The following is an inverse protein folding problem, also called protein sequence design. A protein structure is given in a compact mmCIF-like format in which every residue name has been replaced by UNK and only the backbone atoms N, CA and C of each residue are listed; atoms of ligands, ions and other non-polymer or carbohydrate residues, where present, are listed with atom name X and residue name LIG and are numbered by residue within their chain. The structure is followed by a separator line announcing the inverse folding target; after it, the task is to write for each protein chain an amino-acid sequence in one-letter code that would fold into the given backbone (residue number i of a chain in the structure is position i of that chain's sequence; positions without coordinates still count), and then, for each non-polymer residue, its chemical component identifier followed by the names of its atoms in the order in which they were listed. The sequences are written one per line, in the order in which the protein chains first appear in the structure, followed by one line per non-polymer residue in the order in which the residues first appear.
data_IF_193660957628
#
_entry.id   IF_193660957628
#
_cell.length_a   1.000
_cell.length_b   1.000
_cell.length_c   1.000
_cell.angle_alpha   90.00
_cell.angle_beta   90.00
_cell.angle_gamma   90.00
#
_symmetry.space_group_name_H-M   'P 1'
#
loop_
_entity.id
_entity.type
_entity.pdbx_description
1 polymer ?
#
# COMPACT_ATOMS: atom_id res chain seq x y z
N UNK A 1 35.12 6.41 17.38
CA UNK A 1 34.64 6.76 19.08
C UNK A 1 35.48 7.29 19.55
N UNK A 2 36.14 8.08 19.68
CA UNK A 2 37.69 9.02 21.02
C UNK A 2 36.71 9.12 21.98
N UNK A 3 36.69 8.58 23.17
CA UNK A 3 36.56 9.07 24.45
C UNK A 3 37.40 10.06 24.97
N UNK A 4 36.55 11.62 24.87
CA UNK A 4 37.12 12.40 25.87
C UNK A 4 36.88 12.16 27.48
N UNK A 5 38.05 11.63 28.00
CA UNK A 5 37.46 11.60 29.77
C UNK A 5 38.44 12.85 30.27
N UNK A 6 37.42 13.79 30.35
CA UNK A 6 37.44 15.06 30.57
C UNK A 6 37.58 14.65 32.21
N UNK A 7 38.42 14.95 33.37
CA UNK A 7 38.78 14.68 34.37
C UNK A 7 37.69 15.27 35.51
N UNK A 8 37.25 14.59 36.50
CA UNK A 8 36.46 14.91 37.58
C UNK A 8 36.49 16.72 38.42
N UNK A 9 35.54 16.90 38.09
CA UNK A 9 35.08 18.13 39.50
C UNK A 9 34.49 17.32 40.44
N UNK A 10 35.13 16.92 41.14
CA UNK A 10 34.54 16.74 42.82
C UNK A 10 33.99 17.62 43.27
N UNK A 11 32.54 18.31 43.41
CA UNK A 11 32.06 18.66 44.50
C UNK A 11 32.16 18.21 45.88
N UNK A 12 33.01 18.52 46.61
CA UNK A 12 32.64 17.56 47.88
C UNK A 12 32.50 18.83 48.90
N UNK A 13 30.95 18.21 49.39
CA UNK A 13 29.81 19.08 50.50
C UNK A 13 30.17 18.22 51.53
N UNK A 14 30.92 18.69 52.60
CA UNK A 14 31.44 18.16 53.47
C UNK A 14 30.05 18.53 54.92
N UNK A 15 29.43 17.65 55.38
CA UNK A 15 28.56 17.21 56.50
C UNK A 15 27.66 16.18 56.30
N UNK A 16 28.39 15.14 57.07
CA UNK A 16 27.52 14.27 57.49
C UNK A 16 27.55 13.02 57.46
N UNK A 17 27.40 11.73 58.41
CA UNK A 17 27.80 10.40 58.14
C UNK A 17 26.37 10.20 57.51
N UNK A 18 26.63 9.69 56.57
CA UNK A 18 25.32 9.16 55.28
C UNK A 18 26.06 8.23 53.92
N UNK A 19 25.86 7.51 53.98
CA UNK A 19 26.27 6.37 52.45
C UNK A 19 26.33 7.93 51.54
N UNK A 20 27.26 8.37 51.19
CA UNK A 20 27.49 9.34 49.63
C UNK A 20 27.35 8.33 48.66
N UNK A 21 26.24 8.88 48.02
CA UNK A 21 26.08 8.09 46.80
C UNK A 21 26.85 9.04 45.65
N UNK A 22 27.68 8.29 45.19
CA UNK A 22 28.59 9.03 44.28
C UNK A 22 27.99 9.02 43.21
N UNK A 23 27.33 9.87 42.71
CA UNK A 23 26.64 10.26 41.43
C UNK A 23 27.81 10.77 39.80
N UNK A 24 28.10 9.55 38.92
CA UNK A 24 29.33 10.28 38.25
C UNK A 24 28.16 10.61 36.93
N UNK A 25 28.40 11.52 36.47
CA UNK A 25 27.96 12.90 35.16
C UNK A 25 29.02 12.78 34.56
N UNK A 26 27.95 12.57 33.17
CA UNK A 26 28.93 12.37 32.21
C UNK A 26 28.42 13.25 30.87
N UNK A 27 28.85 14.03 30.12
CA UNK A 27 28.81 15.06 28.97
C UNK A 27 28.57 14.02 27.75
N UNK A 28 27.14 13.78 27.60
CA UNK A 28 26.87 13.19 26.07
C UNK A 28 26.73 14.50 24.83
N UNK A 29 27.29 13.96 23.53
CA UNK A 29 27.20 14.86 22.39
C UNK A 29 26.07 14.26 21.70
N UNK A 30 24.85 14.96 21.77
CA UNK A 30 23.29 14.35 20.58
C UNK A 30 23.28 15.55 19.72
N UNK A 31 22.23 14.92 18.90
CA UNK A 31 21.50 16.22 18.00
C UNK A 31 20.41 16.17 18.49
N UNK A 32 19.82 17.36 18.62
CA UNK A 32 18.41 17.80 19.28
C UNK A 32 17.71 17.43 18.01
N UNK A 33 17.89 17.89 16.93
CA UNK A 33 16.98 17.56 15.94
C UNK A 33 18.29 17.03 14.24
N UNK A 34 17.41 16.02 13.77
CA UNK A 34 18.31 15.40 12.53
C UNK A 34 19.19 14.33 12.82
N UNK A 35 20.25 14.22 12.51
CA UNK A 35 21.09 13.08 12.32
C UNK A 35 22.44 12.89 12.54
N UNK A 36 23.25 12.44 13.05
CA UNK A 36 24.58 12.85 13.00
C UNK A 36 25.20 12.41 12.04
N UNK A 37 26.26 13.24 11.00
CA UNK A 37 26.61 13.13 9.98
C UNK A 37 27.95 13.61 10.05
N UNK A 38 29.34 13.34 9.84
CA UNK A 38 30.45 14.37 9.71
C UNK A 38 30.74 15.01 10.64
N UNK A 39 30.76 14.93 11.87
CA UNK A 39 30.69 15.61 13.30
C UNK A 39 29.82 16.82 13.36
N UNK A 40 28.77 16.91 12.86
CA UNK A 40 27.77 17.62 12.92
C UNK A 40 26.07 17.08 12.83
N UNK A 41 25.22 17.50 13.07
CA UNK A 41 24.07 17.28 12.84
C UNK A 41 23.08 17.60 11.87
N UNK A 42 22.83 16.39 10.74
CA UNK A 42 22.20 16.63 9.14
C UNK A 42 20.79 16.87 9.81
N UNK A 43 20.16 17.95 9.52
CA UNK A 43 18.43 18.03 9.60
C UNK A 43 18.24 18.47 7.61
N UNK A 44 17.10 17.92 7.62
CA UNK A 44 16.57 17.68 6.33
C UNK A 44 14.94 18.25 6.74
N UNK A 45 14.76 19.13 6.23
CA UNK A 45 13.70 20.01 6.07
C UNK A 45 13.12 19.90 4.52
N UNK A 46 11.97 19.25 4.62
CA UNK A 46 10.98 18.79 3.23
C UNK A 46 9.99 19.94 3.05
N UNK A 47 9.51 20.74 2.02
CA UNK A 47 8.43 21.51 1.68
C UNK A 47 7.64 20.43 0.25
N UNK A 48 6.41 21.15 0.31
CA UNK A 48 5.73 20.12 -1.06
C UNK A 48 6.20 20.67 -2.54
N UNK A 49 6.28 19.94 -3.39
CA UNK A 49 6.88 20.62 -4.64
C UNK A 49 6.11 21.08 -5.14
N UNK A 50 6.12 21.74 -6.43
CA UNK A 50 5.11 22.31 -7.32
C UNK A 50 4.88 21.23 -8.43
N UNK A 51 3.60 21.13 -8.61
CA UNK A 51 3.19 19.39 -9.09
C UNK A 51 2.21 19.85 -10.14
N UNK A 52 2.66 19.54 -11.02
CA UNK A 52 1.64 19.58 -12.73
C UNK A 52 1.25 17.87 -13.11
N UNK A 53 -0.06 17.64 -13.54
CA UNK A 53 -0.24 17.12 -14.22
C UNK A 53 -0.95 16.95 -15.09
N UNK A 54 -0.47 16.02 -16.42
CA UNK A 54 -1.13 16.04 -17.53
C UNK A 54 -2.84 16.39 -17.75
N UNK A 55 -3.26 16.53 -18.67
CA UNK A 55 -5.00 17.41 -18.70
C UNK A 55 -5.55 16.37 -18.45
N UNK A 56 -6.73 16.16 -18.03
CA UNK A 56 -7.85 15.28 -17.50
C UNK A 56 -6.95 13.90 -16.46
N UNK A 57 -6.30 14.31 -16.21
CA UNK A 57 -5.44 13.23 -14.96
C UNK A 57 -5.35 13.85 -13.67
N UNK A 58 -6.06 14.32 -12.60
CA UNK A 58 -6.36 14.62 -11.47
C UNK A 58 -5.11 14.26 -10.60
N UNK A 59 -4.12 14.59 -9.86
CA UNK A 59 -3.15 14.04 -8.72
C UNK A 59 -4.04 13.43 -7.30
N UNK A 60 -3.78 11.97 -6.91
CA UNK A 60 -4.18 11.22 -6.45
C UNK A 60 -3.28 11.48 -5.04
N UNK A 61 -3.76 11.87 -4.24
CA UNK A 61 -2.67 12.31 -2.83
C UNK A 61 -2.47 10.99 -2.02
N UNK A 62 -2.76 9.80 -2.23
CA UNK A 62 -2.20 8.95 -1.67
C UNK A 62 -1.15 7.99 -2.59
N UNK A 63 -1.97 7.94 -3.82
CA UNK A 63 -0.80 7.16 -4.89
C UNK A 63 0.42 7.92 -5.16
N UNK A 64 0.45 9.18 -4.91
CA UNK A 64 1.27 10.69 -6.00
C UNK A 64 1.31 10.52 -7.43
N UNK A 65 -0.04 9.19 -7.86
CA UNK A 65 0.13 9.86 -9.46
C UNK A 65 -1.29 10.70 -10.06
N UNK A 66 -0.53 11.35 -11.17
CA UNK A 66 -1.72 11.80 -12.04
C UNK A 66 -2.95 10.37 -12.43
N UNK A 67 -3.89 10.37 -12.00
CA UNK A 67 -4.52 9.26 -12.24
C UNK A 67 -6.18 9.44 -12.68
N UNK A 68 -6.76 8.60 -13.35
CA UNK A 68 -8.27 8.30 -13.34
C UNK A 68 -8.82 7.22 -14.07
N UNK A 69 -10.23 7.08 -13.54
CA UNK A 69 -10.87 6.20 -13.87
C UNK A 69 -11.19 5.81 -15.51
N UNK A 70 -10.24 4.51 -16.52
CA UNK A 70 -11.09 4.64 -17.68
C UNK A 70 -12.44 3.63 -17.32
N UNK A 71 -13.66 3.53 -17.94
CA UNK A 71 -14.52 2.57 -18.07
C UNK A 71 -14.72 2.33 -19.44
N UNK A 72 -14.78 0.79 -19.86
CA UNK A 72 -14.91 0.29 -20.86
C UNK A 72 -16.00 -0.55 -20.81
N UNK A 73 -17.12 -1.02 -21.94
CA UNK A 73 -17.91 -1.94 -21.94
C UNK A 73 -17.26 -3.19 -21.32
N UNK A 74 -17.68 -4.45 -20.34
CA UNK A 74 -17.44 -5.58 -20.23
C UNK A 74 -17.77 -6.68 -21.43
N UNK A 75 -16.91 -7.24 -21.61
CA UNK A 75 -17.44 -8.79 -22.60
C UNK A 75 -17.99 -9.39 -21.95
N UNK A 76 -19.20 -9.29 -22.93
CA UNK A 76 -20.36 -10.43 -22.32
C UNK A 76 -19.86 -12.02 -23.23
N UNK A 77 -20.23 -13.06 -22.43
CA UNK A 77 -19.37 -14.41 -23.22
C UNK A 77 -20.89 -15.01 -22.17
N UNK A 78 -21.31 -16.46 -22.33
CA UNK A 78 -22.06 -17.22 -22.23
C UNK A 78 -21.42 -18.45 -21.08
N UNK A 79 -22.28 -18.41 -20.20
CA UNK A 79 -21.85 -19.50 -19.40
C UNK A 79 -23.02 -20.13 -18.61
N UNK A 80 -22.48 -21.24 -17.83
CA UNK A 80 -23.71 -22.34 -17.16
C UNK A 80 -23.28 -22.29 -16.15
N UNK A 81 -24.39 -22.59 -15.29
CA UNK A 81 -24.09 -22.95 -13.84
C UNK A 81 -22.94 -24.26 -13.66
N UNK A 82 -22.74 -24.10 -12.63
CA UNK A 82 -21.60 -25.55 -12.36
C UNK A 82 -22.43 -26.85 -12.25
N UNK A 83 -21.91 -27.63 -12.97
CA UNK A 83 -22.64 -29.25 -12.57
C UNK A 83 -23.51 -29.20 -14.40
N UNK A 84 -23.18 -27.75 -15.22
CA UNK A 84 -24.06 -28.13 -16.68
C UNK A 84 -22.89 -27.64 -17.50
N UNK A 85 -22.90 -28.52 -18.90
CA UNK A 85 -21.67 -28.07 -19.95
C UNK A 85 -23.14 -27.50 -20.80
N UNK A 86 -21.93 -26.02 -21.58
CA UNK A 86 -22.52 -25.49 -22.63
C UNK A 86 -22.39 -26.70 -24.13
N UNK A 87 -23.74 -27.10 -24.81
CA UNK A 87 -23.80 -27.69 -26.10
C UNK A 87 -24.73 -27.34 -26.81
N UNK A 88 -24.21 -26.67 -28.28
CA UNK A 88 -25.38 -25.98 -28.87
C UNK A 88 -25.88 -25.02 -28.58
N UNK A 89 -25.54 -24.12 -27.68
CA UNK A 89 -26.39 -22.97 -27.52
C UNK A 89 -27.16 -23.29 -26.27
N UNK A 90 -26.98 -24.30 -25.67
CA UNK A 90 -27.60 -24.73 -24.13
C UNK A 90 -27.25 -25.42 -23.23
N UNK A 91 -27.08 -25.08 -22.34
CA UNK A 91 -26.73 -25.43 -20.88
C UNK A 91 -27.41 -27.06 -20.55
N UNK A 92 -26.76 -28.20 -20.69
CA UNK A 92 -26.78 -29.69 -20.04
C UNK A 92 -26.63 -29.77 -18.69
N UNK A 93 -27.20 -30.60 -18.09
CA UNK A 93 -27.07 -31.27 -16.78
C UNK A 93 -25.53 -32.01 -17.39
N UNK A 94 -24.61 -32.13 -16.61
CA UNK A 94 -24.10 -33.39 -16.69
C UNK A 94 -24.39 -34.56 -15.82
N UNK A 95 -25.12 -34.10 -14.94
CA UNK A 95 -25.98 -35.49 -14.21
C UNK A 95 -27.15 -36.26 -15.23
N UNK A 96 -27.11 -37.51 -14.91
CA UNK A 96 -28.31 -38.23 -15.86
C UNK A 96 -29.37 -38.22 -15.23
N UNK A 97 -30.44 -38.47 -15.16
CA UNK A 97 -31.78 -38.58 -14.18
C UNK A 97 -32.52 -39.60 -15.01
N UNK A 98 -32.95 -40.40 -13.92
CA UNK A 98 -33.83 -42.23 -14.39
C UNK A 98 -35.02 -41.42 -15.22
N UNK A 99 -35.30 -42.99 -16.29
CA UNK A 99 -36.98 -42.65 -17.00
C UNK A 99 -37.40 -42.81 -15.95
N UNK A 100 -38.95 -42.40 -15.99
CA UNK A 100 -40.05 -42.54 -15.19
C UNK A 100 -40.42 -44.22 -15.38
N UNK A 101 -41.32 -44.90 -14.75
CA UNK A 101 -42.26 -45.81 -15.30
C UNK A 101 -42.28 -46.34 -16.22
N UNK A 102 -42.85 -45.46 -17.66
CA UNK A 102 -42.74 -45.64 -18.64
C UNK A 102 -41.83 -45.68 -19.15
N UNK A 103 -40.41 -46.03 -19.02
CA UNK A 103 -39.61 -45.13 -19.95
C UNK A 103 -39.16 -44.27 -20.57
N UNK A 104 -40.07 -43.11 -20.17
CA UNK A 104 -39.90 -41.91 -20.53
C UNK A 104 -39.02 -41.08 -19.88
N UNK A 105 -38.45 -39.69 -20.09
CA UNK A 105 -37.81 -38.71 -19.09
C UNK A 105 -39.07 -37.95 -18.91
N UNK A 106 -39.39 -37.48 -17.72
CA UNK A 106 -40.23 -36.61 -16.75
C UNK A 106 -39.94 -35.14 -17.45
N UNK A 107 -41.53 -34.73 -17.59
CA UNK A 107 -41.78 -33.51 -18.55
C UNK A 107 -40.33 -32.37 -18.20
N UNK A 108 -39.73 -32.29 -16.94
CA UNK A 108 -38.56 -31.48 -16.67
C UNK A 108 -37.90 -31.27 -17.32
N UNK A 109 -37.39 -32.99 -18.02
CA UNK A 109 -35.62 -33.30 -18.28
C UNK A 109 -36.47 -33.76 -20.00
N UNK A 110 -34.99 -33.55 -20.96
CA UNK A 110 -35.39 -33.78 -22.23
C UNK A 110 -34.32 -34.85 -22.22
N UNK A 111 -34.26 -36.04 -23.05
CA UNK A 111 -33.99 -36.83 -24.20
C UNK A 111 -32.68 -36.80 -24.71
N UNK A 112 -31.83 -36.64 -24.24
CA UNK A 112 -30.32 -36.44 -25.10
C UNK A 112 -29.61 -37.90 -24.93
N UNK A 113 -29.37 -38.13 -26.32
CA UNK A 113 -28.32 -39.41 -26.44
C UNK A 113 -29.19 -40.86 -25.85
N UNK A 114 -30.45 -40.75 -25.31
CA UNK A 114 -30.85 -41.65 -24.84
C UNK A 114 -30.51 -41.73 -23.23
N UNK A 115 -30.30 -40.48 -22.31
CA UNK A 115 -30.37 -40.35 -20.88
C UNK A 115 -31.37 -38.90 -20.94
N UNK A 116 -31.93 -39.06 -20.19
CA UNK A 116 -32.73 -37.93 -19.61
C UNK A 116 -32.16 -36.70 -18.90
N UNK A 117 -31.41 -35.65 -19.05
CA UNK A 117 -30.86 -34.74 -18.89
C UNK A 117 -31.56 -33.69 -18.94
N UNK A 118 -31.45 -32.30 -17.78
CA UNK A 118 -31.97 -31.34 -17.39
C UNK A 118 -31.35 -29.90 -18.62
N UNK A 119 -31.90 -29.82 -19.20
CA UNK A 119 -31.53 -28.04 -19.85
C UNK A 119 -32.30 -26.62 -20.04
N UNK A 120 -31.12 -26.41 -19.21
CA UNK A 120 -31.53 -24.50 -19.10
C UNK A 120 -30.59 -23.66 -20.01
N UNK A 121 -31.18 -22.34 -20.26
CA UNK A 121 -31.06 -21.06 -20.67
C UNK A 121 -29.87 -20.85 -19.97
N UNK A 122 -28.46 -20.35 -21.20
CA UNK A 122 -27.46 -19.51 -20.91
C UNK A 122 -27.26 -18.66 -19.68
N UNK A 123 -27.06 -18.59 -18.92
CA UNK A 123 -26.23 -17.38 -18.17
C UNK A 123 -25.95 -16.11 -18.58
N UNK A 124 -26.04 -14.78 -18.97
CA UNK A 124 -25.16 -13.90 -19.56
C UNK A 124 -24.50 -13.37 -18.27
N UNK A 125 -23.18 -13.43 -18.59
CA UNK A 125 -21.90 -13.29 -17.77
C UNK A 125 -20.90 -12.15 -18.49
N UNK A 126 -20.67 -11.34 -17.53
CA UNK A 126 -19.39 -10.29 -18.08
C UNK A 126 -18.20 -10.98 -17.40
N UNK A 127 -17.14 -10.26 -18.29
CA UNK A 127 -15.98 -10.26 -17.76
C UNK A 127 -15.13 -8.89 -18.10
N UNK A 128 -14.10 -8.81 -17.31
CA UNK A 128 -13.19 -7.58 -17.97
C UNK A 128 -11.64 -8.55 -18.18
N UNK A 129 -11.25 -8.17 -19.19
CA UNK A 129 -10.04 -8.93 -19.60
C UNK A 129 -9.00 -8.25 -18.91
N UNK A 130 -9.15 -6.85 -18.59
CA UNK A 130 -8.11 -5.55 -17.87
C UNK A 130 -9.34 -5.22 -16.92
N UNK A 131 -9.03 -4.69 -15.26
CA UNK A 131 -9.82 -4.09 -14.50
C UNK A 131 -10.51 -4.97 -13.57
N UNK A 132 -11.31 -4.02 -13.33
CA UNK A 132 -12.85 -4.84 -12.30
C UNK A 132 -13.69 -4.24 -12.99
N UNK A 133 -14.95 -5.27 -12.78
CA UNK A 133 -15.77 -5.59 -13.16
C UNK A 133 -16.84 -4.74 -12.53
N UNK A 134 -17.49 -3.38 -12.61
CA UNK A 134 -18.81 -2.91 -11.87
C UNK A 134 -19.85 -3.16 -12.44
N UNK A 135 -20.45 -3.79 -11.10
CA UNK A 135 -21.90 -5.01 -11.85
C UNK A 135 -22.80 -3.57 -12.04
N UNK A 136 -22.76 -2.77 -11.68
CA UNK A 136 -24.41 -1.44 -11.48
C UNK A 136 -24.23 -0.95 -13.83
N UNK A 137 -22.90 -0.71 -13.88
CA UNK A 137 -22.73 -0.19 -15.46
C UNK A 137 -23.00 -1.32 -16.44
N UNK A 138 -22.33 -2.84 -15.69
CA UNK A 138 -21.64 -3.16 -16.66
C UNK A 138 -20.36 -3.05 -17.50
N UNK A 139 -19.64 -2.30 -16.95
CA UNK A 139 -18.76 -1.53 -17.36
C UNK A 139 -17.01 -2.23 -17.02
N UNK A 140 -16.18 -2.38 -17.56
CA UNK A 140 -14.57 -2.65 -16.78
C UNK A 140 -13.64 -0.94 -16.33
N UNK A 141 -13.51 -1.11 -15.58
CA UNK A 141 -13.00 0.20 -14.53
C UNK A 141 -11.32 -0.29 -14.30
N UNK A 142 -10.56 0.60 -15.19
CA UNK A 142 -9.33 0.21 -14.48
C UNK A 142 -8.22 1.71 -14.36
N UNK A 143 -7.78 2.16 -13.13
CA UNK A 143 -6.90 3.10 -13.34
C UNK A 143 -5.65 3.23 -14.95
N UNK A 144 -5.88 4.32 -15.37
CA UNK A 144 -4.76 5.24 -15.98
C UNK A 144 -3.88 6.04 -15.28
N UNK A 145 -2.96 5.82 -15.23
CA UNK A 145 -2.18 6.57 -14.28
C UNK A 145 -0.64 7.31 -14.90
N UNK A 146 0.01 8.45 -14.90
CA UNK A 146 0.70 9.34 -15.07
C UNK A 146 1.68 9.75 -14.25
N UNK A 147 2.95 9.84 -14.12
CA UNK A 147 3.26 9.96 -13.07
C UNK A 147 3.56 11.48 -13.66
N UNK A 148 3.51 12.38 -12.38
CA UNK A 148 3.58 14.06 -12.15
C UNK A 148 4.41 14.60 -12.56
N UNK A 149 4.79 15.70 -13.40
CA UNK A 149 5.40 16.56 -13.32
C UNK A 149 5.85 17.72 -12.22
N UNK A 150 7.09 17.52 -11.62
CA UNK A 150 6.97 18.52 -10.63
C UNK A 150 8.88 19.25 -10.30
N UNK A 151 8.82 20.32 -10.04
CA UNK A 151 9.70 21.15 -9.90
C UNK A 151 9.43 21.76 -8.31
N UNK A 152 10.65 21.98 -8.22
CA UNK A 152 11.53 22.25 -6.93
C UNK A 152 12.31 23.75 -7.04
N UNK A 153 12.28 24.60 -5.97
CA UNK A 153 12.50 25.77 -5.88
C UNK A 153 14.40 25.11 -5.98
N UNK A 154 15.44 26.40 -6.36
CA UNK A 154 16.81 26.37 -6.36
C UNK A 154 17.40 26.22 -5.61
N UNK A 155 18.37 25.02 -5.48
CA UNK A 155 19.19 24.70 -3.85
C UNK A 155 18.62 24.02 -3.60
N UNK A 156 17.47 23.32 -3.44
CA UNK A 156 16.62 22.27 -2.93
C UNK A 156 16.96 20.87 -3.89
N UNK A 157 16.67 20.04 -3.10
CA UNK A 157 17.30 18.58 -3.81
C UNK A 157 15.30 17.63 -3.92
N UNK A 158 15.07 17.27 -5.10
CA UNK A 158 13.96 16.44 -5.25
C UNK A 158 13.96 15.23 -4.39
N UNK A 159 12.51 14.83 -3.80
CA UNK A 159 12.60 13.74 -3.60
C UNK A 159 11.80 12.88 -3.98
N UNK A 160 11.32 12.17 -4.99
CA UNK A 160 10.46 11.81 -5.89
C UNK A 160 9.61 10.92 -5.30
N UNK A 161 9.53 10.07 -4.13
CA UNK A 161 9.18 9.44 -3.44
C UNK A 161 7.24 10.10 -2.18
N UNK A 162 7.68 11.11 -2.03
CA UNK A 162 6.71 11.93 -1.36
C UNK A 162 6.19 13.08 -1.95
N UNK A 163 7.01 13.74 -3.24
CA UNK A 163 6.77 14.70 -3.85
C UNK A 163 7.28 16.02 -3.31
N UNK A 164 8.44 16.14 -2.64
CA UNK A 164 8.97 17.30 -1.63
C UNK A 164 9.85 17.59 -2.40
N UNK A 165 10.32 18.73 -1.72
CA UNK A 165 11.89 19.64 -2.09
C UNK A 165 12.79 19.62 -0.61
N UNK A 166 13.49 18.47 -0.34
CA UNK A 166 14.31 18.81 0.49
C UNK A 166 15.44 19.80 0.84
N UNK A 167 15.56 20.49 1.96
CA UNK A 167 16.82 21.21 2.44
C UNK A 167 17.58 20.91 3.03
N UNK A 168 18.54 20.89 3.02
CA UNK A 168 19.17 20.02 3.56
C UNK A 168 20.96 21.26 4.90
N UNK A 169 20.69 21.09 5.91
CA UNK A 169 21.28 21.71 6.72
C UNK A 169 22.02 21.32 7.70
N UNK A 170 23.01 22.09 8.41
CA UNK A 170 24.25 21.12 9.44
C UNK A 170 24.16 21.91 10.78
N UNK A 171 23.78 21.31 11.58
CA UNK A 171 23.69 22.13 13.27
C UNK A 171 24.62 21.59 13.68
N UNK A 172 25.15 22.30 15.16
CA UNK A 172 25.77 21.50 16.06
C UNK A 172 25.46 20.78 17.02
N UNK A 173 26.80 19.94 17.69
CA UNK A 173 25.78 18.96 18.58
C UNK A 173 25.60 19.73 19.95
N UNK A 174 24.21 19.29 20.29
CA UNK A 174 24.19 19.92 21.70
C UNK A 174 24.86 18.74 22.57
N UNK A 175 24.78 19.42 23.99
CA UNK A 175 25.86 18.64 25.28
C UNK A 175 24.36 17.90 26.12
N UNK A 176 24.28 16.82 27.07
CA UNK A 176 23.43 16.81 28.08
C UNK A 176 24.11 16.11 29.15
N UNK A 177 23.90 16.77 30.17
CA UNK A 177 24.47 15.79 31.34
C UNK A 177 24.17 14.82 31.54
N UNK A 178 24.42 13.12 31.73
CA UNK A 178 23.93 11.97 31.92
C UNK A 178 24.28 11.35 33.09
N UNK A 179 23.68 10.76 34.29
CA UNK A 179 23.92 10.66 36.03
C UNK A 179 23.98 9.11 35.16
N UNK A 180 25.18 8.47 35.52
CA UNK A 180 25.61 6.67 35.78
C UNK A 180 25.49 6.66 36.91
N UNK A 181 24.88 6.07 37.50
CA UNK A 181 24.35 5.38 38.76
C UNK A 181 25.29 3.69 38.77
N UNK A 182 26.39 3.84 39.52
CA UNK A 182 27.17 2.38 39.55
C UNK A 182 26.35 1.62 40.50
N UNK A 183 26.38 0.25 39.85
CA UNK A 183 25.59 -0.88 40.95
C UNK A 183 26.46 -1.10 41.70
#
# INVERSE_FOLDING_TARGET
MKKVIILLCCIVFITGCGKEKVINVTLEQYCENGVPENGKCKVVTSTPAEVSCPDGFPLNPDSKYCERVVSVIAERYMTCDPGFTLSSGKCISDQAYPKNEHGRCDSSYTSINGECREVRYRLLAYRCPMGTLNEQTHNCDFPDQKTPEFSCPEGTIKNDDNLTCDTISYEAYKEREVSVEEQ
#
